data_IF_357517701862
#
_entry.id   IF_357517701862
#
_cell.length_a   1.000
_cell.length_b   1.000
_cell.length_c   1.000
_cell.angle_alpha   90.00
_cell.angle_beta   90.00
_cell.angle_gamma   90.00
#
_symmetry.space_group_name_H-M   'P 1'
#
loop_
_entity.id
_entity.type
_entity.pdbx_description
1 polymer ?
#
# COMPACT_ATOMS: atom_id res chain seq x y z
N UNK A 1 3.82 -7.40 -16.87
CA UNK A 1 3.41 -6.79 -15.78
C UNK A 1 3.49 -5.41 -16.13
N UNK A 2 2.75 -4.49 -15.57
CA UNK A 2 2.64 -2.63 -15.77
C UNK A 2 3.94 -2.19 -15.39
N UNK A 3 4.84 -1.10 -15.93
CA UNK A 3 5.79 -1.05 -16.01
C UNK A 3 5.99 0.12 -14.15
N UNK A 4 5.65 -0.89 -12.91
CA UNK A 4 5.59 -0.24 -11.74
C UNK A 4 7.21 0.43 -11.19
N UNK A 5 7.10 1.40 -11.41
CA UNK A 5 8.20 2.04 -10.49
C UNK A 5 7.64 2.42 -8.81
N UNK A 6 9.17 1.68 -7.97
CA UNK A 6 8.80 1.31 -6.64
C UNK A 6 9.99 2.21 -5.77
N UNK A 7 9.03 3.20 -4.37
CA UNK A 7 9.70 3.81 -4.10
C UNK A 7 10.35 2.59 -3.16
N UNK A 8 11.49 3.24 -2.13
CA UNK A 8 11.64 2.56 -0.81
C UNK A 8 10.56 1.88 0.26
N UNK A 9 10.98 1.20 0.98
CA UNK A 9 10.48 0.40 1.88
C UNK A 9 10.21 0.86 3.06
N UNK A 10 8.74 0.96 3.21
CA UNK A 10 8.23 1.23 4.36
C UNK A 10 8.27 0.34 5.32
N UNK A 11 9.00 0.29 6.53
CA UNK A 11 9.05 -0.97 7.33
C UNK A 11 7.93 -0.24 8.92
N UNK A 12 7.49 -0.57 9.22
CA UNK A 12 6.88 -0.72 10.66
C UNK A 12 7.34 -1.76 11.51
N UNK A 13 6.88 -1.47 12.69
CA UNK A 13 7.32 -2.84 14.23
C UNK A 13 6.91 -3.83 13.60
N UNK A 14 7.90 -4.99 13.52
CA UNK A 14 7.39 -6.69 13.65
C UNK A 14 8.08 -7.13 12.10
N UNK A 15 8.75 -6.47 11.58
CA UNK A 15 9.20 -7.11 10.60
C UNK A 15 8.10 -6.98 9.23
N UNK A 16 7.32 -5.78 9.34
CA UNK A 16 6.13 -5.95 7.98
C UNK A 16 6.54 -4.56 7.11
N UNK A 17 7.04 -4.93 5.80
CA UNK A 17 7.67 -3.84 5.17
C UNK A 17 6.94 -3.69 3.68
N UNK A 18 6.48 -3.11 3.57
CA UNK A 18 5.61 -2.43 1.88
C UNK A 18 6.51 -1.69 1.27
N UNK A 19 5.91 -1.73 0.17
CA UNK A 19 6.34 -1.02 -1.03
C UNK A 19 5.03 0.04 -1.27
N UNK A 20 5.45 0.81 -1.93
CA UNK A 20 4.51 1.96 -2.77
C UNK A 20 5.07 2.05 -4.12
N UNK A 21 4.38 1.85 -5.44
CA UNK A 21 4.33 1.78 -6.49
C UNK A 21 3.61 2.46 -7.22
N UNK A 22 4.03 3.01 -8.45
CA UNK A 22 2.81 3.74 -9.27
C UNK A 22 3.63 3.17 -10.70
N UNK A 23 2.33 3.43 -11.64
CA UNK A 23 2.59 3.18 -13.29
C UNK A 23 2.45 4.17 -13.86
N UNK A 24 2.50 4.26 -15.45
CA UNK A 24 2.83 5.37 -15.95
C UNK A 24 1.84 6.10 -16.28
N UNK A 25 0.69 5.33 -15.77
CA UNK A 25 -1.11 5.88 -15.70
C UNK A 25 -1.42 6.90 -14.59
N UNK A 26 -0.60 6.60 -13.18
CA UNK A 26 -0.71 7.15 -12.35
C UNK A 26 -1.46 6.50 -11.65
N UNK A 27 -2.19 5.28 -11.75
CA UNK A 27 -2.03 4.14 -10.64
C UNK A 27 -1.54 3.64 -9.53
N UNK A 28 -1.59 3.87 -8.19
CA UNK A 28 -0.83 3.45 -7.03
C UNK A 28 -1.18 1.96 -6.67
N UNK A 29 0.05 1.10 -6.33
CA UNK A 29 0.30 -0.24 -6.10
C UNK A 29 0.88 -0.22 -4.58
N UNK A 30 0.50 -1.30 -3.79
CA UNK A 30 1.51 -1.61 -2.58
C UNK A 30 1.63 -2.91 -2.53
N UNK A 31 3.03 -3.38 -2.34
CA UNK A 31 3.12 -4.59 -2.09
C UNK A 31 3.99 -4.81 -1.08
N UNK A 32 4.40 -6.56 -0.42
CA UNK A 32 5.23 -6.81 0.60
C UNK A 32 6.55 -6.83 0.07
N UNK A 33 7.74 -5.90 0.42
CA UNK A 33 8.85 -5.65 0.18
C UNK A 33 9.48 -7.28 -0.28
N UNK A 34 9.76 -7.57 -1.62
CA UNK A 34 11.30 -8.56 -1.82
C UNK A 34 9.48 -9.31 -2.54
N UNK A 35 8.43 -8.67 -2.39
CA UNK A 35 7.18 -9.83 -3.39
C UNK A 35 6.50 -8.61 -4.54
N UNK A 36 6.99 -7.58 -4.80
CA UNK A 36 6.87 -6.83 -5.94
C UNK A 36 5.70 -7.18 -7.30
N UNK A 37 6.22 -8.46 -7.43
CA UNK A 37 5.79 -9.53 -8.54
C UNK A 37 4.05 -9.83 -7.80
N UNK A 38 3.47 -9.77 -6.29
CA UNK A 38 2.70 -10.29 -6.34
C UNK A 38 1.81 -8.96 -5.20
N UNK A 39 1.76 -7.86 -6.34
CA UNK A 39 1.45 -6.54 -5.77
C UNK A 39 -0.05 -6.44 -5.05
N UNK A 40 -0.68 -5.93 -3.54
CA UNK A 40 -1.68 -6.56 -2.98
C UNK A 40 -2.25 -5.31 -3.74
N UNK A 41 -3.34 -6.44 -4.84
CA UNK A 41 -4.65 -5.62 -5.31
C UNK A 41 -5.38 -5.59 -4.45
N UNK A 42 -5.39 -5.29 -3.44
CA UNK A 42 -6.23 -4.89 -2.64
C UNK A 42 -7.84 -4.46 -3.01
N UNK A 43 -9.18 -5.18 -3.28
CA UNK A 43 -10.01 -4.16 -3.86
C UNK A 43 -10.21 -2.68 -3.92
N UNK A 44 -10.85 -1.64 -4.82
CA UNK A 44 -11.40 -0.58 -4.71
C UNK A 44 -12.03 -0.31 -3.20
N UNK A 45 -12.68 -1.10 -2.86
CA UNK A 45 -13.47 -1.23 -1.80
C UNK A 45 -12.79 -1.39 -0.27
N UNK A 46 -11.47 -1.59 -0.25
CA UNK A 46 -10.29 -1.88 0.73
C UNK A 46 -9.80 -0.47 0.98
N UNK A 47 -9.07 -0.47 0.07
CA UNK A 47 -8.81 0.76 -0.17
C UNK A 47 -10.00 1.75 0.45
N UNK A 48 -10.89 2.02 0.24
CA UNK A 48 -11.92 3.03 0.63
C UNK A 48 -12.15 3.06 1.53
N UNK A 49 -12.49 1.64 2.54
CA UNK A 49 -12.92 1.13 3.60
C UNK A 49 -11.37 1.98 4.78
N UNK A 50 -10.48 1.51 4.13
CA UNK A 50 -8.99 2.08 4.99
C UNK A 50 -9.09 3.67 4.87
N UNK A 51 -9.45 4.93 4.11
CA UNK A 51 -9.51 5.86 4.06
C UNK A 51 -11.10 6.58 4.76
N UNK A 52 -11.56 5.55 4.70
CA UNK A 52 -13.21 6.16 5.78
C UNK A 52 -12.43 5.76 7.05
N UNK A 53 -11.93 4.56 7.01
CA UNK A 53 -11.72 4.46 8.74
C UNK A 53 -10.84 5.02 9.15
N UNK A 54 -9.40 6.04 8.65
CA UNK A 54 -9.25 6.33 8.67
C UNK A 54 -9.71 8.50 8.97
N UNK A 55 -10.40 8.58 8.27
CA UNK A 55 -11.45 9.66 8.30
C UNK A 55 -12.18 9.41 9.67
N UNK A 56 -12.41 8.35 10.03
CA UNK A 56 -13.54 8.02 11.27
C UNK A 56 -12.76 7.95 12.72
N UNK A 57 -11.43 8.65 12.93
CA UNK A 57 -10.58 8.39 13.67
C UNK A 57 -10.39 6.71 14.09
N UNK A 58 -10.71 5.96 13.08
CA UNK A 58 -10.35 4.36 13.55
C UNK A 58 -8.51 4.24 13.79
N UNK A 59 -7.71 4.94 12.83
CA UNK A 59 -6.59 4.76 12.82
C UNK A 59 -5.93 5.64 13.69
N UNK A 60 -6.66 6.55 14.75
CA UNK A 60 -6.16 7.11 15.70
C UNK A 60 -4.62 6.43 16.41
N UNK A 61 -4.76 5.10 16.69
CA UNK A 61 -4.02 4.16 17.48
C UNK A 61 -3.20 3.62 16.99
N UNK A 62 -3.05 4.22 15.61
CA UNK A 62 -1.83 3.32 14.57
C UNK A 62 -0.57 4.70 15.04
N UNK A 63 -0.61 6.07 15.04
CA UNK A 63 0.09 6.79 15.54
C UNK A 63 1.08 6.75 16.87
#
# INVERSE_FOLDING_TARGET
MPNITWEDPYCGEGNNCFRIGTDPNGNAYIAVDGQEDHYLTDTLEALRTLITDIKAGKADHLL
#
